data_IF_237670291012
#
_entry.id   IF_237670291012
#
_cell.length_a   1.000
_cell.length_b   1.000
_cell.length_c   1.000
_cell.angle_alpha   90.00
_cell.angle_beta   90.00
_cell.angle_gamma   90.00
#
_symmetry.space_group_name_H-M   'P 1'
#
loop_
_entity.id
_entity.type
_entity.pdbx_description
1 polymer ?
#
# COMPACT_ATOMS: atom_id res chain seq x y z
N UNK A 1 1.11 -30.19 -25.41
CA UNK A 1 -0.38 -30.40 -25.70
C UNK A 1 -0.88 -28.96 -26.48
N UNK A 2 -0.77 -29.49 -27.76
CA UNK A 2 -1.88 -27.56 -27.97
C UNK A 2 -3.26 -28.28 -28.22
N UNK A 3 -4.11 -27.45 -27.67
CA UNK A 3 -5.15 -28.04 -27.69
C UNK A 3 -6.07 -27.50 -28.84
N UNK A 4 -6.95 -28.09 -29.80
CA UNK A 4 -7.64 -27.73 -30.93
C UNK A 4 -8.60 -26.96 -31.02
N UNK A 5 -8.67 -25.86 -31.82
CA UNK A 5 -9.14 -24.71 -32.15
C UNK A 5 -10.53 -24.81 -31.39
N UNK A 6 -11.31 -26.17 -31.39
CA UNK A 6 -12.79 -26.14 -31.43
C UNK A 6 -13.00 -26.70 -29.95
N UNK A 7 -12.19 -26.86 -28.91
CA UNK A 7 -11.91 -27.15 -27.39
C UNK A 7 -11.57 -25.66 -26.69
N UNK A 8 -11.44 -25.13 -27.35
CA UNK A 8 -11.06 -23.46 -27.33
C UNK A 8 -12.52 -22.32 -26.50
N UNK A 9 -12.97 -23.15 -27.32
CA UNK A 9 -15.00 -22.28 -27.06
C UNK A 9 -15.34 -22.43 -26.26
N UNK A 10 -15.06 -23.62 -25.30
CA UNK A 10 -16.08 -24.56 -24.59
C UNK A 10 -15.10 -23.95 -22.49
N UNK A 11 -13.75 -23.79 -22.68
CA UNK A 11 -13.20 -23.32 -21.71
C UNK A 11 -14.53 -22.57 -20.62
N UNK A 12 -15.35 -22.85 -20.68
CA UNK A 12 -16.06 -22.04 -19.17
C UNK A 12 -15.01 -21.51 -17.82
N UNK A 13 -14.37 -20.45 -18.58
CA UNK A 13 -13.30 -19.17 -17.44
C UNK A 13 -14.72 -19.36 -16.26
N UNK A 14 -14.05 -20.24 -14.77
CA UNK A 14 -14.26 -19.92 -13.95
C UNK A 14 -14.88 -18.81 -13.29
N UNK A 15 -16.57 -18.59 -13.73
CA UNK A 15 -17.15 -17.15 -13.39
C UNK A 15 -16.42 -16.47 -11.80
N UNK A 16 -15.16 -16.07 -11.92
CA UNK A 16 -14.65 -15.88 -10.53
C UNK A 16 -14.92 -14.39 -10.55
N UNK A 17 -15.67 -14.46 -8.70
CA UNK A 17 -16.36 -13.34 -8.40
C UNK A 17 -15.49 -12.16 -7.88
N UNK A 18 -13.94 -12.86 -7.79
CA UNK A 18 -13.22 -11.41 -7.48
C UNK A 18 -12.46 -11.09 -8.73
N UNK A 19 -12.89 -10.85 -9.76
CA UNK A 19 -12.67 -10.19 -11.22
C UNK A 19 -13.13 -8.60 -10.71
N UNK A 20 -12.16 -7.81 -10.74
CA UNK A 20 -12.13 -6.54 -10.29
C UNK A 20 -12.05 -5.69 -11.30
N UNK A 21 -13.39 -5.02 -11.59
CA UNK A 21 -13.73 -4.53 -12.73
C UNK A 21 -12.81 -3.19 -13.38
N UNK A 22 -12.14 -2.34 -12.14
CA UNK A 22 -11.31 -1.33 -12.68
C UNK A 22 -10.27 -2.16 -11.60
N UNK A 23 -9.33 -2.50 -12.27
CA UNK A 23 -7.76 -3.22 -11.36
C UNK A 23 -6.90 -2.02 -11.34
N UNK A 24 -6.97 -0.79 -12.00
CA UNK A 24 -6.04 0.33 -11.63
C UNK A 24 -7.07 1.16 -10.07
N UNK A 25 -8.11 1.40 -10.41
CA UNK A 25 -8.86 1.82 -9.17
C UNK A 25 -8.89 1.34 -7.31
N UNK A 26 -8.89 -0.31 -8.15
CA UNK A 26 -8.64 -1.22 -6.45
C UNK A 26 -7.36 -1.07 -5.99
N UNK A 27 -6.35 -0.77 -6.71
CA UNK A 27 -5.04 -0.36 -5.99
C UNK A 27 -5.07 1.49 -5.05
N UNK A 28 -6.20 2.58 -5.68
CA UNK A 28 -6.62 3.39 -4.93
C UNK A 28 -4.85 4.27 -5.71
N UNK A 29 -4.60 3.68 -6.95
CA UNK A 29 -3.23 4.62 -7.22
C UNK A 29 -3.74 5.60 -8.04
N UNK A 30 -5.06 6.33 -8.24
CA UNK A 30 -5.76 6.81 -9.03
C UNK A 30 -5.27 8.46 -8.32
N UNK A 31 -4.20 9.50 -9.27
CA UNK A 31 -4.15 10.59 -8.66
C UNK A 31 -5.32 11.57 -8.75
N UNK A 32 -5.55 11.80 -7.79
CA UNK A 32 -6.64 12.51 -7.24
C UNK A 32 -6.59 13.89 -8.57
N UNK A 33 -7.97 14.24 -8.72
CA UNK A 33 -7.86 15.38 -9.83
C UNK A 33 -7.62 16.57 -9.31
N UNK A 34 -6.66 17.04 -10.79
CA UNK A 34 -6.40 18.84 -9.99
C UNK A 34 -6.66 19.05 -9.77
N UNK A 35 -6.41 19.72 -8.11
CA UNK A 35 -7.51 20.97 -7.66
C UNK A 35 -8.29 20.39 -6.50
N UNK A 36 -8.71 18.98 -6.43
CA UNK A 36 -9.43 18.59 -5.32
C UNK A 36 -8.68 18.68 -3.87
N UNK A 37 -9.88 18.07 -2.88
CA UNK A 37 -9.31 18.17 -1.67
C UNK A 37 -8.56 17.36 -1.02
N UNK A 38 -8.37 16.44 -1.62
CA UNK A 38 -7.17 15.51 -1.64
C UNK A 38 -6.11 15.78 -2.71
N UNK A 39 -6.39 16.29 -3.69
CA UNK A 39 -4.85 16.71 -3.82
C UNK A 39 -3.93 17.94 -3.05
N UNK A 40 -4.57 18.52 -2.86
CA UNK A 40 -3.77 19.67 -1.53
C UNK A 40 -3.26 19.24 -0.06
N UNK A 41 -3.69 17.79 -0.16
CA UNK A 41 -3.26 17.20 1.07
C UNK A 41 -2.19 16.25 1.08
N UNK A 42 -1.11 16.96 0.68
CA UNK A 42 0.07 16.07 0.80
C UNK A 42 1.76 16.40 1.02
N UNK A 43 2.33 16.57 2.01
CA UNK A 43 3.66 16.69 2.35
C UNK A 43 4.25 15.15 2.29
N UNK A 44 3.15 14.08 2.87
CA UNK A 44 3.59 12.62 2.81
C UNK A 44 2.56 12.12 2.87
N UNK A 45 1.11 12.08 1.66
CA UNK A 45 0.37 11.07 1.10
C UNK A 45 0.87 10.65 0.34
N UNK A 46 0.69 9.00 0.43
CA UNK A 46 1.49 8.39 -0.87
C UNK A 46 -0.01 8.47 -1.75
N UNK A 47 -0.09 8.82 -3.09
CA UNK A 47 -0.97 8.24 -4.56
C UNK A 47 -2.64 7.92 -3.92
N UNK A 48 -2.97 8.09 -3.19
CA UNK A 48 -4.57 8.43 -3.75
C UNK A 48 -5.22 7.21 -1.88
N UNK A 49 -3.85 7.02 -1.45
CA UNK A 49 -4.55 6.37 -0.04
C UNK A 49 -4.62 7.05 0.72
N UNK A 50 -6.03 7.75 0.99
CA UNK A 50 -6.78 8.56 1.85
C UNK A 50 -7.11 7.86 3.35
N UNK A 51 -6.34 6.35 3.52
CA UNK A 51 -6.40 6.07 4.71
C UNK A 51 -5.16 6.56 5.61
N UNK A 52 -3.85 5.90 4.54
CA UNK A 52 -2.81 6.32 4.92
C UNK A 52 -1.88 7.42 5.54
N UNK A 53 -2.45 8.30 6.74
CA UNK A 53 -2.24 9.37 6.46
C UNK A 53 -0.99 9.10 7.96
N UNK A 54 0.48 9.75 7.52
CA UNK A 54 1.39 9.92 8.63
C UNK A 54 2.29 10.85 8.78
N UNK A 55 1.89 11.47 10.39
CA UNK A 55 2.45 12.57 10.95
C UNK A 55 3.74 12.26 11.24
N UNK A 56 4.30 13.49 11.31
CA UNK A 56 5.69 13.59 11.74
C UNK A 56 6.23 13.22 12.64
N UNK A 57 5.23 13.03 13.80
CA UNK A 57 5.71 12.59 15.21
C UNK A 57 5.24 10.78 15.24
N UNK A 58 4.40 10.43 14.51
CA UNK A 58 4.53 9.09 13.88
C UNK A 58 5.84 8.74 12.95
N UNK A 59 6.45 9.31 12.52
CA UNK A 59 7.47 8.90 11.24
C UNK A 59 8.83 9.00 12.35
N UNK A 60 8.90 9.67 13.39
CA UNK A 60 10.11 9.68 13.71
C UNK A 60 9.73 8.94 14.91
N UNK A 61 9.02 8.55 15.64
CA UNK A 61 8.33 7.25 16.61
C UNK A 61 9.19 5.91 15.73
N UNK A 62 8.26 5.66 14.64
CA UNK A 62 8.76 4.31 13.96
C UNK A 62 10.00 4.38 13.16
N UNK A 63 10.89 5.57 12.78
CA UNK A 63 12.56 5.43 12.66
C UNK A 63 12.90 5.14 14.29
N UNK A 64 12.96 6.06 15.19
CA UNK A 64 13.61 5.67 16.82
C UNK A 64 13.49 4.17 16.98
N UNK A 65 12.20 3.37 16.39
CA UNK A 65 11.87 1.90 17.10
C UNK A 65 12.63 0.97 15.95
N UNK A 66 12.39 1.83 15.01
CA UNK A 66 13.60 0.63 13.98
C UNK A 66 14.69 0.45 13.90
N UNK A 67 15.09 1.71 14.65
CA UNK A 67 16.80 1.81 14.88
C UNK A 67 17.23 0.81 16.07
N UNK A 68 16.18 0.57 16.86
CA UNK A 68 16.05 0.12 18.02
C UNK A 68 15.88 -1.49 17.74
N UNK A 69 14.90 -1.80 16.99
CA UNK A 69 14.34 -3.46 16.14
C UNK A 69 14.18 -3.24 15.55
N UNK A 70 15.67 -3.54 14.13
CA UNK A 70 15.22 -3.40 13.04
C UNK A 70 14.16 -4.64 12.41
N UNK A 71 13.28 -4.15 11.80
CA UNK A 71 12.48 -5.19 10.45
C UNK A 71 11.75 -6.27 11.88
N UNK A 72 11.89 -5.58 12.79
CA UNK A 72 10.92 -6.36 14.02
C UNK A 72 8.96 -5.56 13.86
N UNK A 73 8.28 -5.37 12.54
CA UNK A 73 6.95 -4.71 12.39
C UNK A 73 6.29 -4.80 13.72
N UNK A 74 6.11 -5.96 14.15
CA UNK A 74 4.96 -6.20 15.15
C UNK A 74 5.71 -5.48 16.70
N UNK A 75 6.84 -4.79 16.71
CA UNK A 75 7.45 -4.08 18.01
C UNK A 75 7.08 -3.61 17.55
N UNK A 76 7.74 -2.31 16.54
CA UNK A 76 7.58 -1.16 16.06
C UNK A 76 6.25 -0.93 15.77
N UNK A 77 5.15 -1.01 15.62
CA UNK A 77 3.72 -1.32 16.04
C UNK A 77 3.16 -0.76 17.31
N UNK A 78 3.91 -1.55 18.21
CA UNK A 78 3.38 -1.49 19.44
C UNK A 78 4.14 0.45 20.26
N UNK A 79 5.08 0.82 19.06
CA UNK A 79 5.22 2.40 19.40
C UNK A 79 5.13 3.21 18.78
N UNK A 80 4.03 3.13 17.66
CA UNK A 80 3.51 3.80 16.56
C UNK A 80 1.83 3.79 17.04
N UNK A 81 1.35 4.36 17.83
CA UNK A 81 -0.13 4.47 18.24
C UNK A 81 -0.53 4.80 16.91
N UNK A 82 -1.88 4.05 16.90
CA UNK A 82 -3.28 4.13 15.71
C UNK A 82 -2.38 3.85 14.13
N UNK A 83 -0.77 3.14 13.95
CA UNK A 83 -0.49 2.16 13.10
C UNK A 83 -0.68 0.78 13.65
N UNK A 84 -1.09 -0.10 12.53
CA UNK A 84 -0.68 -1.63 12.65
C UNK A 84 0.35 -2.18 12.18
N UNK A 85 0.70 -3.17 11.98
CA UNK A 85 1.56 -3.67 11.66
C UNK A 85 1.96 -4.19 10.10
N UNK A 86 0.65 -4.11 9.64
CA UNK A 86 0.86 -3.80 8.36
C UNK A 86 1.03 -2.62 7.54
N UNK A 87 0.35 -1.38 8.15
CA UNK A 87 1.00 -0.23 7.85
C UNK A 87 2.29 -0.10 7.66
N UNK A 88 2.90 -0.19 8.96
CA UNK A 88 4.57 -0.37 9.38
C UNK A 88 5.06 -1.04 7.84
N UNK A 89 4.60 -2.05 7.91
CA UNK A 89 5.41 -2.52 6.93
C UNK A 89 5.31 -1.55 5.21
N UNK A 90 4.08 -1.43 4.85
CA UNK A 90 3.87 -0.78 3.74
C UNK A 90 4.40 0.73 4.18
N UNK A 91 4.97 1.13 5.17
CA UNK A 91 5.14 2.87 5.31
C UNK A 91 6.97 2.13 4.99
N UNK A 92 7.62 1.12 5.26
CA UNK A 92 8.50 1.10 5.48
C UNK A 92 8.72 0.37 4.04
N UNK A 93 8.59 -0.39 2.94
CA UNK A 93 8.47 -0.64 1.88
C UNK A 93 8.72 0.88 0.87
N UNK A 94 7.75 1.63 1.20
CA UNK A 94 8.01 3.38 0.45
C UNK A 94 9.03 4.22 0.86
N UNK A 95 9.15 4.44 2.07
CA UNK A 95 9.86 5.05 2.75
C UNK A 95 11.24 5.10 3.05
N UNK A 96 11.68 3.65 3.05
CA UNK A 96 12.98 3.45 3.11
C UNK A 96 14.54 3.82 2.34
N UNK A 97 13.98 4.27 1.18
CA UNK A 97 15.22 4.38 0.44
C UNK A 97 15.30 6.27 0.99
N UNK A 98 13.92 7.11 0.76
CA UNK A 98 14.09 8.66 1.43
C UNK A 98 14.88 8.64 2.77
N UNK A 99 14.45 7.62 3.54
CA UNK A 99 15.21 7.49 5.27
C UNK A 99 16.03 6.85 5.37
N UNK A 100 16.81 6.03 4.02
CA UNK A 100 17.72 5.83 4.28
C UNK A 100 18.37 4.32 5.08
N UNK A 101 16.91 3.81 5.34
CA UNK A 101 16.97 2.63 5.93
C UNK A 101 17.07 1.45 5.46
N UNK A 102 18.01 0.31 6.29
CA UNK A 102 18.59 -0.70 5.36
C UNK A 102 17.62 -1.53 5.28
#
# INVERSE_FOLDING_TARGET
MVVAPKQRAQLQFDNNSHAVADPIAFYHVAAPEPGSAAYRRSAYGNNGDTDHYWTQAEVSAFVTAYLTYPKQFGRIAAHVPHKTMNECVLFYYRNKKPLRLK
#
